data_IF_285999393906
#
_entry.id   IF_285999393906
#
_cell.length_a   1.000
_cell.length_b   1.000
_cell.length_c   1.000
_cell.angle_alpha   90.00
_cell.angle_beta   90.00
_cell.angle_gamma   90.00
#
_symmetry.space_group_name_H-M   'P 1'
#
loop_
_entity.id
_entity.type
_entity.pdbx_description
1 polymer ?
#
# COMPACT_ATOMS: atom_id res chain seq x y z
N UNK A 1 22.87 7.71 -8.63
CA UNK A 1 21.92 8.24 -7.79
C UNK A 1 21.35 8.79 -8.62
N UNK A 2 19.40 8.96 -8.63
CA UNK A 2 18.78 9.37 -9.48
C UNK A 2 18.12 10.87 -8.69
N UNK A 3 18.74 11.29 -7.20
CA UNK A 3 18.31 12.76 -7.02
C UNK A 3 17.86 13.81 -7.84
N UNK A 4 17.38 14.27 -8.19
CA UNK A 4 16.82 15.55 -8.76
C UNK A 4 17.15 16.65 -8.16
N UNK A 5 16.71 16.63 -6.62
CA UNK A 5 17.11 17.70 -5.70
C UNK A 5 18.30 17.31 -4.41
N UNK A 6 19.09 17.58 -4.17
CA UNK A 6 20.08 17.60 -2.75
C UNK A 6 19.15 16.56 -1.66
N UNK A 7 20.19 15.61 -1.25
CA UNK A 7 20.02 14.62 -0.67
C UNK A 7 20.93 14.82 0.36
N UNK A 8 20.91 15.84 1.49
CA UNK A 8 21.97 15.50 2.59
C UNK A 8 21.50 14.73 3.73
N UNK A 9 21.44 13.23 3.72
CA UNK A 9 21.03 12.78 4.97
C UNK A 9 22.08 11.78 5.04
N UNK A 10 22.46 11.36 6.66
CA UNK A 10 23.29 10.20 7.66
C UNK A 10 22.34 9.81 8.24
N UNK A 11 21.89 8.45 8.04
CA UNK A 11 21.24 7.56 9.10
C UNK A 11 21.95 7.05 10.22
N UNK A 12 20.73 7.17 11.16
CA UNK A 12 21.27 7.00 12.64
C UNK A 12 20.81 5.31 13.05
N UNK A 13 20.75 4.97 13.98
CA UNK A 13 20.74 3.76 14.55
C UNK A 13 19.11 3.44 14.60
N UNK A 14 18.68 2.42 14.31
CA UNK A 14 17.29 1.94 14.19
C UNK A 14 16.22 3.17 13.24
N UNK A 15 16.83 3.98 12.69
CA UNK A 15 16.12 4.98 11.38
C UNK A 15 15.37 4.27 10.86
N UNK A 16 14.47 4.85 10.49
CA UNK A 16 12.75 4.47 9.83
C UNK A 16 12.58 5.26 8.88
N UNK A 17 12.90 4.93 7.34
CA UNK A 17 12.77 5.74 5.95
C UNK A 17 10.91 5.54 5.41
N UNK A 18 10.14 6.52 5.41
CA UNK A 18 9.07 6.59 4.91
C UNK A 18 9.21 6.01 3.37
N UNK A 19 8.91 5.20 3.18
CA UNK A 19 8.72 4.55 1.55
C UNK A 19 7.27 4.65 0.90
N UNK A 20 7.24 5.86 -0.56
CA UNK A 20 6.02 5.51 -1.26
C UNK A 20 6.09 6.39 -2.53
N UNK A 21 5.50 5.61 -3.43
CA UNK A 21 5.31 6.38 -4.42
C UNK A 21 3.88 7.24 -4.39
N UNK A 22 3.87 8.21 -5.89
CA UNK A 22 2.89 9.33 -6.29
C UNK A 22 3.09 9.52 -7.36
N UNK A 23 1.83 10.17 -7.97
CA UNK A 23 1.60 10.64 -9.09
C UNK A 23 2.01 11.56 -9.33
N UNK A 24 2.09 12.41 -10.28
CA UNK A 24 1.87 14.10 -10.17
C UNK A 24 -0.08 14.56 -9.26
N UNK A 25 -0.52 14.21 -9.72
CA UNK A 25 -2.30 15.01 -8.70
C UNK A 25 -1.76 14.37 -6.91
N UNK A 26 -1.22 13.99 -7.00
CA UNK A 26 -1.01 13.41 -5.27
C UNK A 26 0.19 14.14 -4.76
N UNK A 27 0.82 15.53 -5.77
CA UNK A 27 1.86 15.94 -4.68
C UNK A 27 1.55 16.94 -3.68
N UNK A 28 0.50 17.46 -3.57
CA UNK A 28 -0.04 18.12 -2.28
C UNK A 28 0.07 17.19 -0.93
N UNK A 29 -0.18 15.75 -0.93
CA UNK A 29 0.40 15.19 0.28
C UNK A 29 1.85 15.21 0.55
N UNK A 30 2.76 15.42 -0.17
CA UNK A 30 3.85 15.42 0.50
C UNK A 30 3.94 16.70 1.62
N UNK A 31 3.19 17.33 1.61
CA UNK A 31 3.04 18.64 2.34
C UNK A 31 2.66 18.17 3.68
N UNK A 32 1.89 17.93 3.25
CA UNK A 32 0.87 17.12 4.27
C UNK A 32 1.68 16.15 5.01
N UNK A 33 2.25 14.84 4.58
CA UNK A 33 2.96 13.98 5.15
C UNK A 33 4.14 14.56 6.25
N UNK A 34 4.86 15.27 5.63
CA UNK A 34 6.05 16.11 5.88
C UNK A 34 5.64 16.83 7.41
N UNK A 35 4.47 17.47 7.89
CA UNK A 35 3.79 17.73 9.19
C UNK A 35 3.59 17.16 10.12
N UNK A 36 3.82 15.38 9.85
CA UNK A 36 3.74 14.52 10.79
C UNK A 36 4.96 13.32 10.77
N UNK A 37 5.61 13.40 9.85
CA UNK A 37 6.98 12.56 9.70
C UNK A 37 7.68 13.11 9.59
N UNK A 38 9.08 13.39 10.41
CA UNK A 38 10.01 13.99 10.61
C UNK A 38 11.35 13.56 10.56
N UNK A 39 11.04 12.01 10.30
CA UNK A 39 11.94 11.14 9.64
C UNK A 39 12.45 11.06 8.40
N UNK A 40 13.48 10.50 7.64
CA UNK A 40 13.84 10.23 6.36
C UNK A 40 12.83 9.76 5.41
N UNK A 41 12.64 10.04 4.52
CA UNK A 41 11.76 9.90 3.14
C UNK A 41 12.26 9.16 1.77
N UNK A 42 11.55 8.54 1.19
CA UNK A 42 11.82 8.27 -0.10
C UNK A 42 10.88 8.21 -0.80
N UNK A 43 10.95 9.39 -2.25
CA UNK A 43 9.40 8.97 -3.01
C UNK A 43 9.95 8.98 -4.32
N UNK A 44 8.86 7.96 -4.87
CA UNK A 44 9.09 7.40 -5.85
C UNK A 44 7.76 8.59 -6.89
N UNK A 45 8.54 9.43 -7.66
CA UNK A 45 7.11 10.60 -8.53
C UNK A 45 6.98 9.68 -9.96
N UNK A 46 6.15 9.45 -10.21
CA UNK A 46 5.90 8.91 -11.93
C UNK A 46 4.96 10.35 -12.34
N UNK A 47 5.94 10.71 -13.71
CA UNK A 47 5.29 11.75 -14.10
C UNK A 47 6.09 11.86 -15.25
N UNK A 48 5.03 12.96 -16.27
CA UNK A 48 6.01 13.22 -17.16
C UNK A 48 7.01 14.29 -17.54
N UNK A 49 8.18 14.81 -18.45
CA UNK A 49 8.70 15.81 -18.44
C UNK A 49 8.13 17.18 -18.05
N UNK A 50 6.81 17.47 -18.83
CA UNK A 50 6.28 18.44 -18.23
C UNK A 50 5.65 18.63 -16.37
N UNK A 51 5.33 17.47 -16.07
CA UNK A 51 4.78 17.15 -14.74
C UNK A 51 6.16 17.38 -13.87
N UNK A 52 7.20 16.64 -13.96
CA UNK A 52 8.93 16.57 -13.44
C UNK A 52 8.99 18.10 -13.08
N UNK A 53 8.76 19.80 -14.29
CA UNK A 53 9.17 21.13 -14.03
C UNK A 53 8.34 21.17 -12.85
N UNK A 54 7.00 21.01 -12.75
CA UNK A 54 5.82 21.45 -12.15
C UNK A 54 6.14 21.01 -10.60
N UNK A 55 6.71 19.47 -10.59
CA UNK A 55 7.09 19.18 -9.47
C UNK A 55 8.07 19.87 -8.60
N UNK A 56 9.11 20.02 -9.61
CA UNK A 56 10.29 20.70 -9.23
C UNK A 56 10.16 21.92 -8.33
N UNK A 57 9.40 22.73 -9.22
CA UNK A 57 8.84 24.43 -8.78
C UNK A 57 7.86 24.21 -7.37
N UNK A 58 7.28 23.37 -7.18
CA UNK A 58 6.39 22.99 -6.19
C UNK A 58 6.77 22.67 -5.05
N UNK A 59 7.74 21.77 -4.71
CA UNK A 59 8.93 21.45 -4.24
C UNK A 59 9.82 22.82 -3.34
N UNK A 60 10.38 23.25 -4.22
CA UNK A 60 11.29 23.99 -4.10
C UNK A 60 10.76 25.92 -3.64
N UNK A 61 9.09 25.74 -4.22
CA UNK A 61 8.95 26.92 -3.48
C UNK A 61 7.91 26.81 -2.04
N UNK A 62 7.88 25.56 -1.84
CA UNK A 62 7.05 24.92 -0.34
C UNK A 62 7.90 25.16 1.20
N UNK A 63 6.82 25.95 2.10
CA UNK A 63 7.99 26.17 2.81
C UNK A 63 8.11 25.20 3.66
N UNK A 64 7.32 24.11 3.29
CA UNK A 64 7.70 22.87 4.45
C UNK A 64 8.66 21.47 3.69
N UNK A 65 8.90 21.76 2.55
CA UNK A 65 9.85 21.01 1.45
C UNK A 65 11.34 21.96 1.17
N UNK A 66 11.15 23.27 0.84
CA UNK A 66 12.47 23.64 0.98
C UNK A 66 13.81 23.44 1.53
N UNK A 67 13.47 23.13 2.68
CA UNK A 67 14.92 23.19 3.90
C UNK A 67 14.93 21.63 3.91
N UNK A 68 14.04 20.42 3.38
CA UNK A 68 13.92 19.45 3.81
C UNK A 68 14.76 18.37 3.06
N UNK A 69 16.42 18.22 3.25
CA UNK A 69 17.65 17.97 3.22
C UNK A 69 17.31 16.22 2.85
N UNK A 70 16.67 15.55 3.96
CA UNK A 70 16.70 14.39 4.16
C UNK A 70 14.94 13.44 3.29
N UNK A 71 14.78 14.26 2.27
CA UNK A 71 13.66 13.53 1.09
C UNK A 71 14.63 13.18 -0.11
N UNK A 72 14.59 11.95 0.03
CA UNK A 72 15.01 11.27 -1.53
C UNK A 72 13.78 11.61 -1.97
N UNK A 73 13.88 12.32 -3.53
CA UNK A 73 12.94 12.59 -4.71
C UNK A 73 13.41 11.68 -5.77
N UNK A 74 12.85 10.62 -6.26
CA UNK A 74 13.04 9.76 -7.40
C UNK A 74 12.16 10.05 -8.96
N UNK A 75 12.61 10.34 -9.93
CA UNK A 75 11.66 10.71 -11.09
C UNK A 75 11.71 9.40 -11.79
N UNK A 76 10.43 8.91 -12.09
CA UNK A 76 10.26 7.56 -12.98
C UNK A 76 9.56 8.11 -14.08
N UNK A 77 9.63 8.02 -15.94
CA UNK A 77 8.76 8.33 -16.74
C UNK A 77 8.10 7.80 -16.75
N UNK A 78 6.82 8.19 -17.34
CA UNK A 78 5.51 7.59 -18.13
C UNK A 78 5.93 6.75 -18.91
N UNK A 79 6.04 5.74 -18.64
CA UNK A 79 6.00 4.85 -19.82
C UNK A 79 5.00 4.13 -19.90
N UNK A 80 4.05 2.78 -20.34
CA UNK A 80 3.30 2.60 -20.57
C UNK A 80 1.71 2.85 -20.10
N UNK A 81 0.84 1.44 -20.61
CA UNK A 81 -0.83 2.14 -20.20
C UNK A 81 -0.96 1.83 -18.96
N UNK A 82 0.10 1.34 -18.10
CA UNK A 82 -0.95 1.26 -16.68
C UNK A 82 0.02 1.58 -15.41
N UNK A 83 0.01 1.83 -14.43
CA UNK A 83 0.16 2.35 -13.33
C UNK A 83 0.97 1.69 -12.90
N UNK A 84 2.61 1.71 -12.97
CA UNK A 84 3.47 0.78 -12.79
C UNK A 84 4.10 0.71 -11.04
N UNK A 85 2.78 0.46 -10.51
CA UNK A 85 2.96 0.82 -8.66
C UNK A 85 3.96 0.14 -8.17
N UNK A 86 4.21 -1.13 -8.21
CA UNK A 86 5.48 -2.32 -7.37
C UNK A 86 6.80 -1.80 -7.91
N UNK A 87 7.49 -1.17 -9.64
CA UNK A 87 8.49 -0.80 -10.00
C UNK A 87 8.72 0.42 -9.45
N UNK A 88 8.18 1.29 -9.08
CA UNK A 88 7.70 2.49 -8.45
C UNK A 88 8.27 2.27 -6.75
N UNK A 89 7.18 1.73 -6.50
CA UNK A 89 8.14 1.10 -4.57
C UNK A 89 9.23 0.60 -4.88
N UNK A 90 9.89 -0.42 -5.76
CA UNK A 90 11.37 -0.90 -5.96
C UNK A 90 12.40 0.43 -6.20
N UNK A 91 11.84 1.07 -6.89
CA UNK A 91 12.67 2.84 -6.97
C UNK A 91 12.71 3.17 -5.49
N UNK A 92 11.93 3.49 -4.51
CA UNK A 92 12.12 4.18 -3.62
C UNK A 92 12.68 3.27 -2.63
N UNK A 93 12.25 2.25 -2.96
CA UNK A 93 13.07 1.02 -1.82
C UNK A 93 14.98 0.79 -1.79
N UNK A 94 15.11 0.60 -3.00
CA UNK A 94 16.59 0.49 -3.75
C UNK A 94 17.54 1.77 -2.53
N UNK A 95 17.13 2.68 -2.66
CA UNK A 95 17.45 3.99 -2.79
C UNK A 95 17.80 4.42 -1.39
N UNK A 96 16.73 3.59 -0.06
CA UNK A 96 16.99 3.76 1.19
C UNK A 96 18.50 3.08 1.43
N UNK A 97 18.73 4.70 2.82
CA UNK A 97 19.69 4.42 3.37
C UNK A 97 19.72 3.89 5.01
N UNK A 98 18.89 4.42 5.18
CA UNK A 98 18.34 4.28 6.99
C UNK A 98 17.96 2.20 6.95
N UNK A 99 18.21 1.92 7.99
CA UNK A 99 18.35 0.05 8.47
C UNK A 99 16.70 -0.34 7.97
N UNK A 100 15.46 0.52 8.29
CA UNK A 100 14.37 0.14 8.53
C UNK A 100 13.84 1.04 7.34
N UNK A 101 12.48 0.32 6.77
CA UNK A 101 11.62 0.99 5.81
C UNK A 101 10.30 1.05 6.34
N UNK A 102 9.57 2.12 6.52
CA UNK A 102 8.13 2.26 6.45
C UNK A 102 7.31 1.87 5.09
N UNK A 103 6.62 0.81 5.01
CA UNK A 103 6.51 0.52 3.25
C UNK A 103 4.48 1.49 3.45
N UNK A 104 4.86 2.36 3.42
CA UNK A 104 3.52 3.39 3.34
C UNK A 104 2.62 4.05 1.81
N UNK A 105 1.30 4.07 1.58
CA UNK A 105 0.64 5.05 0.40
C UNK A 105 0.64 6.56 0.60
N UNK A 106 1.22 7.11 -0.06
CA UNK A 106 1.29 8.53 0.22
C UNK A 106 -0.15 9.43 0.89
N UNK A 107 -1.28 8.52 0.28
CA UNK A 107 -2.21 9.00 1.05
C UNK A 107 -2.86 9.04 2.48
N UNK A 108 -2.15 8.27 2.69
CA UNK A 108 -1.66 8.33 4.99
C UNK A 108 -1.15 9.09 5.32
N UNK A 109 -2.08 9.29 6.67
CA UNK A 109 -1.39 10.66 7.40
C UNK A 109 -0.87 9.61 8.46
N UNK A 110 0.31 9.64 9.22
CA UNK A 110 0.91 9.50 10.60
C UNK A 110 0.19 9.67 11.35
N UNK A 111 -0.15 8.86 12.12
CA UNK A 111 -0.13 9.38 13.70
C UNK A 111 1.07 10.60 14.39
N UNK A 112 0.57 11.30 15.30
CA UNK A 112 1.04 11.85 15.81
C UNK A 112 2.36 11.39 16.77
N UNK A 113 4.01 11.58 16.28
CA UNK A 113 5.25 10.94 17.05
C UNK A 113 4.93 9.48 15.88
N UNK A 114 4.64 9.04 15.28
CA UNK A 114 4.61 7.96 14.63
C UNK A 114 5.99 7.52 14.58
N UNK A 115 6.82 8.26 13.64
CA UNK A 115 8.41 7.65 13.62
C UNK A 115 9.21 7.65 14.94
N UNK A 116 9.11 8.70 15.57
CA UNK A 116 9.65 8.42 17.38
C UNK A 116 9.37 7.17 17.75
N UNK A 117 8.02 6.74 18.11
CA UNK A 117 7.27 5.72 18.31
C UNK A 117 7.92 4.44 17.88
N UNK A 118 8.06 4.43 16.40
CA UNK A 118 8.90 3.28 15.60
C UNK A 118 9.99 3.06 16.33
N UNK A 119 10.92 4.01 15.93
CA UNK A 119 12.22 4.17 16.82
C UNK A 119 12.45 3.59 18.20
N UNK A 120 11.47 3.82 18.70
CA UNK A 120 11.45 3.16 19.84
C UNK A 120 11.48 2.16 20.38
N UNK A 121 10.66 1.07 19.59
CA UNK A 121 9.90 -0.26 19.09
C UNK A 121 10.87 -0.94 18.69
N UNK A 122 11.64 -0.32 17.46
CA UNK A 122 12.57 -0.91 16.97
C UNK A 122 13.69 -1.59 18.12
N UNK A 123 14.24 -0.03 19.03
CA UNK A 123 15.43 0.28 19.94
C UNK A 123 14.66 -1.07 21.02
N UNK A 124 13.42 -1.00 20.96
CA UNK A 124 13.22 -1.91 22.76
C UNK A 124 13.00 -3.33 22.30
N UNK A 125 12.76 -4.16 20.63
CA UNK A 125 12.82 -5.08 20.15
C UNK A 125 14.03 -5.72 19.84
N UNK A 126 14.99 -4.85 19.34
CA UNK A 126 16.43 -5.12 19.17
C UNK A 126 16.10 -5.69 17.28
N UNK A 127 16.76 -6.53 16.93
CA UNK A 127 16.82 -7.22 15.02
C UNK A 127 15.57 -7.02 14.71
N UNK A 128 14.74 -6.63 13.69
CA UNK A 128 13.70 -7.16 13.09
C UNK A 128 13.92 -7.86 11.90
N UNK A 129 14.93 -8.56 12.26
CA UNK A 129 15.38 -10.24 11.02
C UNK A 129 14.26 -10.96 11.38
N UNK A 130 13.22 -10.80 9.94
CA UNK A 130 12.17 -11.83 9.82
C UNK A 130 10.82 -11.50 10.78
N UNK A 131 10.81 -9.97 10.87
CA UNK A 131 9.44 -9.41 11.38
C UNK A 131 9.39 -8.74 10.78
N UNK A 132 7.80 -8.07 10.69
CA UNK A 132 7.21 -7.03 9.85
C UNK A 132 6.57 -6.55 10.82
N UNK A 133 6.78 -5.15 11.57
CA UNK A 133 6.20 -4.63 12.44
C UNK A 133 4.70 -3.80 11.82
N UNK A 134 3.70 -4.08 12.13
CA UNK A 134 1.94 -3.97 11.30
C UNK A 134 1.70 -2.62 12.22
N UNK A 135 1.60 -1.41 11.16
CA UNK A 135 1.16 -0.44 11.91
C UNK A 135 -0.49 -0.23 11.10
N UNK A 136 -1.72 -0.41 12.07
CA UNK A 136 -2.73 -0.70 11.80
C UNK A 136 -3.14 0.73 10.82
N UNK A 137 -4.20 0.71 10.40
CA UNK A 137 -4.64 1.50 9.38
C UNK A 137 -5.91 2.20 9.52
N UNK A 138 -6.76 2.94 9.35
CA UNK A 138 -8.10 3.66 9.54
C UNK A 138 -8.93 4.49 8.86
N UNK A 139 -9.66 4.69 8.04
CA UNK A 139 -10.01 5.70 6.85
C UNK A 139 -11.48 6.82 8.08
N UNK A 140 -11.36 8.07 7.68
CA UNK A 140 -12.33 9.24 7.85
C UNK A 140 -13.34 8.34 6.78
N UNK A 141 -14.50 8.80 7.54
CA UNK A 141 -16.08 8.50 6.63
C UNK A 141 -15.96 9.33 6.18
N UNK A 142 -16.15 10.61 6.26
CA UNK A 142 -16.30 12.09 5.98
C UNK A 142 -14.96 12.94 5.79
N UNK A 143 -15.04 13.94 4.68
CA UNK A 143 -13.77 15.05 4.31
C UNK A 143 -14.05 16.28 5.47
N UNK A 144 -12.73 16.43 5.74
CA UNK A 144 -12.70 17.73 6.33
C UNK A 144 -13.65 17.23 8.12
N UNK A 145 -13.48 16.20 8.55
CA UNK A 145 -13.26 15.26 9.46
C UNK A 145 -11.79 15.67 9.86
N UNK A 146 -11.46 16.12 11.55
CA UNK A 146 -10.59 16.42 12.05
C UNK A 146 -9.21 15.06 12.60
N UNK A 147 -8.47 14.46 12.53
CA UNK A 147 -7.72 13.42 12.04
C UNK A 147 -7.16 13.48 13.64
N UNK A 148 -7.06 12.43 14.05
CA UNK A 148 -7.13 11.62 15.77
C UNK A 148 -5.33 11.61 15.85
N UNK A 149 -5.23 12.34 16.63
CA UNK A 149 -3.77 13.05 16.88
C UNK A 149 -3.31 11.46 18.04
N UNK A 150 -3.54 10.24 18.44
CA UNK A 150 -3.64 9.35 19.43
C UNK A 150 -4.53 8.68 19.65
N UNK A 151 -3.95 7.49 20.44
CA UNK A 151 -5.24 6.35 20.05
C UNK A 151 -6.19 6.47 21.06
N UNK A 152 -6.04 7.42 21.73
CA UNK A 152 -7.72 7.91 22.75
C UNK A 152 -8.67 8.52 22.29
N UNK A 153 -8.07 9.70 20.96
CA UNK A 153 -8.44 10.48 20.46
C UNK A 153 -9.72 9.51 19.16
N UNK A 154 -8.53 8.40 18.62
CA UNK A 154 -8.97 7.58 17.97
C UNK A 154 -10.01 6.61 18.32
N UNK A 155 -9.65 6.51 19.17
CA UNK A 155 -11.11 5.36 19.93
C UNK A 155 -12.23 5.94 20.36
N UNK A 156 -12.30 7.23 20.71
CA UNK A 156 -13.79 8.24 20.46
C UNK A 156 -14.62 7.95 19.37
N UNK A 157 -13.11 8.41 17.82
CA UNK A 157 -14.04 8.31 16.74
C UNK A 157 -14.34 7.01 16.17
N UNK A 158 -13.83 5.70 16.71
CA UNK A 158 -14.01 4.76 16.46
C UNK A 158 -15.73 4.73 16.95
N UNK A 159 -16.00 5.03 18.73
CA UNK A 159 -17.27 4.98 18.81
C UNK A 159 -18.38 5.63 18.11
N UNK A 160 -18.16 6.61 18.02
CA UNK A 160 -18.75 7.89 17.00
C UNK A 160 -19.05 7.24 15.49
N UNK A 161 -18.43 6.35 14.80
CA UNK A 161 -18.07 5.70 13.70
C UNK A 161 -17.76 7.15 12.14
N UNK A 162 -17.32 7.93 12.87
CA UNK A 162 -16.50 9.11 12.55
C UNK A 162 -15.20 8.58 11.53
N UNK A 163 -14.57 7.72 11.73
CA UNK A 163 -13.57 6.75 11.80
C UNK A 163 -13.81 5.04 11.58
N UNK A 164 -13.22 4.36 10.97
CA UNK A 164 -13.61 3.07 10.89
C UNK A 164 -12.23 2.00 10.74
N UNK A 165 -11.69 0.93 10.66
CA UNK A 165 -10.60 0.49 10.19
C UNK A 165 -10.88 0.44 8.61
N UNK A 166 -9.48 0.59 7.99
CA UNK A 166 -9.38 1.05 6.72
C UNK A 166 -9.96 -0.47 5.82
N UNK A 167 -10.51 -0.26 5.10
CA UNK A 167 -11.75 -0.45 4.03
C UNK A 167 -12.65 -1.99 4.72
N UNK A 168 -12.42 -1.42 6.16
CA UNK A 168 -13.49 -2.94 6.61
C UNK A 168 -15.03 -2.99 6.05
N UNK A 169 -15.64 -1.68 5.93
CA UNK A 169 -16.73 -2.10 5.16
C UNK A 169 -16.83 -2.22 3.29
N UNK A 170 -15.47 -2.44 2.99
CA UNK A 170 -15.48 -2.79 1.46
C UNK A 170 -14.72 -3.92 1.02
N UNK A 171 -13.49 -4.32 1.68
CA UNK A 171 -12.90 -5.74 1.58
C UNK A 171 -11.81 -5.63 2.77
N UNK A 172 -12.74 -6.55 3.90
CA UNK A 172 -12.56 -6.52 5.45
C UNK A 172 -11.22 -7.44 5.38
N UNK A 173 -11.13 -8.44 4.43
CA UNK A 173 -9.73 -9.49 4.62
C UNK A 173 -8.61 -8.63 4.09
N UNK A 174 -8.27 -7.65 3.58
CA UNK A 174 -7.24 -7.21 3.57
C UNK A 174 -6.79 -6.40 4.77
N UNK A 175 -7.37 -6.23 5.93
CA UNK A 175 -6.93 -5.73 7.04
C UNK A 175 -7.64 -6.30 8.22
N UNK A 176 -8.37 -6.83 8.45
CA UNK A 176 -9.05 -7.77 9.02
C UNK A 176 -8.26 -8.78 10.29
N UNK A 177 -6.94 -9.64 9.63
CA UNK A 177 -5.88 -10.11 10.80
C UNK A 177 -5.20 -9.33 11.43
N UNK A 178 -5.11 -8.34 11.13
CA UNK A 178 -4.35 -7.06 12.37
C UNK A 178 -5.75 -7.55 14.02
N UNK A 179 -6.07 -7.84 13.61
CA UNK A 179 -7.45 -8.07 15.11
C UNK A 179 -7.99 -6.39 15.86
N UNK A 180 -8.78 -5.51 15.01
CA UNK A 180 -8.55 -3.92 15.83
C UNK A 180 -9.42 -4.13 16.85
N UNK A 181 -10.06 -5.38 17.37
CA UNK A 181 -10.56 -5.24 18.66
C UNK A 181 -9.56 -5.37 19.46
N UNK A 182 -8.94 -6.92 19.49
CA UNK A 182 -7.40 -6.49 20.68
C UNK A 182 -6.51 -5.15 20.38
N UNK A 183 -6.92 -4.74 19.46
CA UNK A 183 -5.77 -2.97 19.13
C UNK A 183 -6.23 -2.71 19.85
N UNK A 184 -7.74 -2.25 20.13
CA UNK A 184 -8.21 -0.66 21.04
C UNK A 184 -7.72 -1.09 22.29
N UNK A 185 -7.44 -2.28 22.98
CA UNK A 185 -7.34 -2.43 24.47
C UNK A 185 -5.83 -2.85 24.35
N UNK A 186 -4.54 -3.13 23.58
CA UNK A 186 -3.51 -3.49 24.19
C UNK A 186 -2.66 -2.71 23.74
N UNK A 187 -1.45 -2.88 25.01
CA UNK A 187 -0.42 -1.41 25.69
C UNK A 187 1.10 -2.35 24.90
N UNK A 188 1.01 -3.46 24.61
CA UNK A 188 2.00 -4.36 24.51
C UNK A 188 2.32 -4.98 22.63
N UNK A 189 3.00 -4.71 22.03
CA UNK A 189 2.89 -5.55 20.64
C UNK A 189 2.21 -6.59 20.63
N UNK A 190 1.86 -7.41 19.57
CA UNK A 190 1.47 -9.06 19.75
C UNK A 190 1.55 -9.41 18.37
N UNK A 191 1.95 -10.23 18.28
CA UNK A 191 1.90 -11.15 16.94
C UNK A 191 0.51 -11.48 16.60
N UNK A 192 0.23 -11.84 15.23
CA UNK A 192 -0.66 -12.20 14.58
C UNK A 192 -0.45 -12.92 13.35
N UNK A 193 -1.38 -13.96 13.10
CA UNK A 193 -1.25 -14.78 12.08
C UNK A 193 -1.41 -14.16 10.66
N UNK A 194 -0.70 -14.65 9.49
CA UNK A 194 -1.24 -13.82 7.95
C UNK A 194 -2.24 -14.69 7.98
N UNK A 195 -3.32 -14.09 6.94
CA UNK A 195 -4.34 -14.73 6.53
C UNK A 195 -4.31 -14.40 4.66
N UNK A 196 -5.07 -15.77 3.63
CA UNK A 196 -5.18 -14.65 2.36
C UNK A 196 -5.66 -13.28 2.26
N UNK A 197 -5.47 -12.72 1.32
CA UNK A 197 -5.63 -11.42 1.06
C UNK A 197 -5.31 -10.42 2.27
N UNK A 198 -4.01 -10.86 3.17
CA UNK A 198 -4.13 -9.73 4.62
C UNK A 198 -2.87 -8.85 3.64
N UNK A 199 -2.80 -7.74 3.40
CA UNK A 199 -2.41 -6.36 3.11
C UNK A 199 -1.70 -5.05 4.08
N UNK A 200 -1.44 -5.67 5.20
CA UNK A 200 -1.17 -4.32 5.92
C UNK A 200 -0.14 -3.40 5.51
N UNK A 201 -0.17 -2.22 6.68
CA UNK A 201 1.29 -1.15 6.32
C UNK A 201 2.62 -1.76 7.29
N UNK A 202 3.39 -1.84 6.72
CA UNK A 202 4.50 -2.61 7.72
C UNK A 202 5.73 -1.87 7.86
N UNK A 203 6.61 -2.02 9.14
CA UNK A 203 7.52 -1.63 9.38
C UNK A 203 9.08 -2.80 9.35
N UNK A 204 10.10 -2.97 8.25
CA UNK A 204 10.73 -3.88 8.06
C UNK A 204 12.23 -3.75 7.79
N UNK A 205 13.04 -4.64 7.92
CA UNK A 205 14.49 -4.45 7.99
C UNK A 205 14.65 -4.23 6.25
N UNK A 206 15.68 -3.39 5.28
CA UNK A 206 15.75 -3.21 4.36
C UNK A 206 15.87 -4.19 3.34
N UNK A 207 16.55 -4.93 3.64
CA UNK A 207 16.94 -6.24 3.00
C UNK A 207 15.42 -6.82 2.46
N UNK A 208 14.64 -6.36 2.83
CA UNK A 208 12.65 -6.90 2.67
C UNK A 208 12.83 -7.26 0.73
N UNK A 209 12.58 -8.48 0.84
CA UNK A 209 12.20 -8.73 -1.16
C UNK A 209 11.94 -7.57 -1.66
N UNK A 210 11.87 -7.35 -3.09
CA UNK A 210 11.32 -6.60 -3.59
C UNK A 210 10.06 -6.74 -4.03
N UNK A 211 8.71 -5.98 -4.94
CA UNK A 211 7.59 -5.81 -4.84
C UNK A 211 8.07 -6.58 -6.24
N UNK A 212 6.73 -7.56 -6.48
CA UNK A 212 6.83 -8.40 -7.79
C UNK A 212 6.45 -7.61 -9.07
N UNK A 213 7.23 -6.77 -9.82
CA UNK A 213 6.72 -5.65 -11.20
C UNK A 213 5.80 -6.20 -12.37
N UNK A 214 5.56 -7.24 -12.41
CA UNK A 214 5.10 -8.08 -12.98
C UNK A 214 3.16 -7.65 -12.91
N UNK A 215 2.63 -7.19 -11.18
CA UNK A 215 1.72 -6.70 -10.86
C UNK A 215 1.39 -5.15 -11.01
N UNK A 216 0.96 -4.76 -11.68
CA UNK A 216 0.60 -3.40 -12.61
C UNK A 216 -0.72 -3.18 -12.50
N UNK A 217 -0.56 -1.84 -12.15
CA UNK A 217 -2.75 -1.04 -12.16
C UNK A 217 -3.17 -1.69 -10.61
N UNK A 218 -4.11 -1.62 -10.78
CA UNK A 218 -4.87 -1.85 -9.68
C UNK A 218 -5.47 -3.24 -9.37
N UNK A 219 -5.06 -3.68 -7.96
CA UNK A 219 -5.06 -5.20 -7.41
C UNK A 219 -3.57 -6.22 -7.41
N UNK A 220 -3.95 -6.84 -6.00
CA UNK A 220 -2.99 -7.96 -5.86
C UNK A 220 -1.41 -7.46 -5.60
N UNK A 221 -1.19 -5.89 -5.92
CA UNK A 221 0.26 -5.48 -5.97
C UNK A 221 0.82 -5.30 -4.87
N UNK A 222 0.20 -5.18 -3.59
CA UNK A 222 0.77 -5.26 -2.10
C UNK A 222 0.62 -6.21 -1.75
N UNK A 223 -0.88 -7.44 -1.73
CA UNK A 223 -1.14 -8.60 -1.52
C UNK A 223 0.03 -9.44 -1.84
N UNK A 224 0.55 -9.77 -3.10
CA UNK A 224 1.60 -10.31 -3.61
C UNK A 224 3.25 -10.25 -2.36
N UNK A 225 3.54 -9.49 -2.44
CA UNK A 225 4.40 -8.95 -1.28
C UNK A 225 4.36 -9.57 0.02
N UNK A 226 3.29 -9.25 0.52
CA UNK A 226 2.53 -9.69 2.05
C UNK A 226 2.94 -11.38 2.00
N UNK A 227 2.33 -11.82 0.91
CA UNK A 227 2.42 -13.25 1.14
C UNK A 227 3.21 -13.67 0.85
N UNK A 228 4.59 -12.88 -0.01
CA UNK A 228 6.05 -13.92 0.21
C UNK A 228 6.47 -13.65 1.48
N UNK A 229 6.56 -12.65 2.34
CA UNK A 229 7.12 -12.35 3.30
C UNK A 229 6.48 -13.56 3.76
N UNK A 230 5.15 -13.92 4.01
CA UNK A 230 5.06 -15.20 5.12
C UNK A 230 5.39 -16.46 4.02
N UNK A 231 5.72 -16.20 2.88
CA UNK A 231 6.26 -17.55 2.44
C UNK A 231 7.78 -18.08 2.68
N UNK A 232 7.80 -16.72 3.00
CA UNK A 232 9.99 -16.37 4.12
C UNK A 232 9.85 -16.79 5.57
N UNK A 233 8.35 -16.38 6.54
CA UNK A 233 8.49 -17.25 7.42
C UNK A 233 8.99 -15.68 8.17
N UNK A 234 7.90 -14.84 7.65
CA UNK A 234 8.05 -13.42 8.40
C UNK A 234 7.29 -13.30 9.43
N UNK A 235 7.57 -12.57 11.06
CA UNK A 235 6.46 -13.00 11.77
C UNK A 235 5.60 -10.90 11.51
N UNK A 236 4.36 -11.47 11.78
CA UNK A 236 3.83 -9.90 11.98
C UNK A 236 3.56 -9.70 13.04
N UNK A 237 3.87 -8.64 13.38
CA UNK A 237 3.81 -8.00 14.59
C UNK A 237 3.11 -6.89 14.95
N UNK A 238 1.82 -6.66 15.63
CA UNK A 238 0.74 -5.55 15.42
C UNK A 238 1.71 -4.32 16.68
N UNK A 239 2.22 -3.17 16.14
CA UNK A 239 2.07 -2.58 16.95
C UNK A 239 1.00 -1.61 17.72
N UNK A 240 0.79 -1.78 19.56
CA UNK A 240 -0.71 -0.92 19.97
C UNK A 240 -0.97 0.55 19.99
N UNK A 241 0.48 1.50 19.85
CA UNK A 241 -0.02 2.79 20.14
C UNK A 241 0.99 3.46 19.06
N UNK A 242 0.10 3.41 18.02
CA UNK A 242 0.98 4.02 16.50
C UNK A 242 -0.14 3.30 15.72
N UNK A 243 -0.50 3.98 14.56
CA UNK A 243 -1.08 4.22 13.69
C UNK A 243 -1.31 5.06 12.45
N UNK A 244 -2.27 4.98 11.25
CA UNK A 244 -2.17 5.86 9.91
C UNK A 244 -3.69 6.18 9.93
N UNK A 245 -3.71 6.97 9.07
CA UNK A 245 -5.07 7.52 8.51
C UNK A 245 -5.19 7.73 7.38
N UNK A 246 -5.98 7.21 6.36
CA UNK A 246 -6.59 7.46 5.36
C UNK A 246 -7.50 8.36 5.05
N UNK A 247 -6.99 9.54 4.32
CA UNK A 247 -8.25 10.84 4.16
C UNK A 247 -8.79 10.10 2.87
N UNK A 248 -10.19 10.57 3.07
CA UNK A 248 -11.09 9.86 1.73
C UNK A 248 -10.62 11.19 0.14
N UNK A 249 -9.96 10.57 -1.02
CA UNK A 249 -9.94 11.19 -2.24
C UNK A 249 -10.57 10.63 -3.42
N UNK A 250 -10.50 11.28 -4.40
CA UNK A 250 -11.32 10.39 -5.99
C UNK A 250 -10.50 9.03 -6.17
N UNK A 251 -11.00 8.28 -6.57
CA UNK A 251 -10.73 7.23 -6.39
C UNK A 251 -9.81 7.24 -7.96
N UNK A 252 -8.54 6.37 -7.85
CA UNK A 252 -7.74 6.02 -9.52
C UNK A 252 -8.44 5.59 -10.44
N UNK A 253 -7.91 6.29 -11.59
CA UNK A 253 -8.18 5.67 -12.99
C UNK A 253 -8.17 4.09 -13.19
N UNK A 254 -7.17 3.58 -12.48
CA UNK A 254 -6.76 2.21 -13.17
C UNK A 254 -7.80 1.22 -12.30
N UNK A 255 -8.45 1.62 -10.77
CA UNK A 255 -9.50 0.98 -10.22
C UNK A 255 -10.72 1.14 -11.12
N UNK A 256 -11.26 2.35 -11.80
CA UNK A 256 -12.02 1.88 -12.77
C UNK A 256 -11.72 1.11 -14.18
N UNK A 257 -10.48 1.27 -15.03
CA UNK A 257 -10.14 -0.16 -15.51
C UNK A 257 -10.27 -1.57 -14.61
N UNK A 258 -9.56 -1.48 -13.88
CA UNK A 258 -10.31 -2.93 -13.33
C UNK A 258 -11.60 -3.39 -13.17
N UNK A 259 -12.54 -2.53 -12.55
CA UNK A 259 -14.14 -2.89 -12.99
C UNK A 259 -14.54 -2.55 -13.80
N UNK A 260 -14.18 -2.34 -14.89
CA UNK A 260 -14.95 -2.00 -16.34
C UNK A 260 -14.26 -3.42 -17.52
N UNK A 261 -12.56 -4.03 -17.04
CA UNK A 261 -12.37 -5.01 -17.98
C UNK A 261 -12.37 -6.20 -17.57
N UNK A 262 -13.58 -7.06 -18.10
CA UNK A 262 -13.13 -8.87 -17.55
C UNK A 262 -11.77 -9.22 -18.17
N UNK A 263 -11.05 -8.91 -19.26
CA UNK A 263 -9.93 -8.88 -19.74
C UNK A 263 -8.73 -8.80 -18.27
N UNK A 264 -8.92 -7.79 -18.27
CA UNK A 264 -8.28 -7.11 -16.96
C UNK A 264 -8.26 -8.09 -15.50
N UNK A 265 -9.41 -8.83 -15.24
CA UNK A 265 -9.84 -9.29 -13.84
C UNK A 265 -9.20 -10.78 -14.64
N UNK A 266 -9.10 -11.19 -15.51
CA UNK A 266 -8.96 -12.72 -16.13
C UNK A 266 -7.25 -12.81 -15.65
N UNK A 267 -6.53 -11.57 -16.66
CA UNK A 267 -5.15 -11.75 -16.49
C UNK A 267 -4.29 -11.28 -14.72
N UNK A 268 -5.26 -10.62 -14.21
CA UNK A 268 -4.59 -10.21 -13.32
C UNK A 268 -4.91 -11.74 -12.14
N UNK A 269 -5.84 -13.03 -12.43
CA UNK A 269 -6.21 -13.93 -11.93
C UNK A 269 -5.26 -15.16 -11.98
N UNK A 270 -5.05 -14.87 -13.25
CA UNK A 270 -3.90 -15.96 -14.20
C UNK A 270 -2.12 -15.35 -13.29
N UNK A 271 -1.97 -14.41 -13.32
CA UNK A 271 -0.84 -14.48 -12.26
C UNK A 271 -0.72 -13.75 -11.31
N UNK A 272 -1.78 -14.18 -10.48
CA UNK A 272 -2.06 -14.87 -8.89
C UNK A 272 -1.36 -16.11 -9.18
N UNK A 273 -2.38 -16.85 -9.54
CA UNK A 273 -2.31 -18.55 -9.81
C UNK A 273 -0.37 -18.77 -10.35
N UNK A 274 0.06 -18.33 -10.98
CA UNK A 274 1.39 -18.64 -11.61
C UNK A 274 2.21 -17.85 -10.39
N UNK A 275 2.30 -16.29 -9.75
CA UNK A 275 2.86 -16.37 -8.31
C UNK A 275 2.65 -17.23 -7.24
N UNK A 276 1.21 -17.87 -6.63
CA UNK A 276 1.40 -18.96 -5.85
C UNK A 276 2.12 -20.17 -5.92
N UNK A 277 1.65 -20.72 -7.70
CA UNK A 277 2.29 -21.57 -7.84
C UNK A 277 4.32 -21.91 -7.69
N UNK A 278 4.65 -20.34 -7.78
CA UNK A 278 6.32 -19.82 -7.60
C UNK A 278 6.76 -19.60 -6.71
N UNK A 279 5.77 -19.44 -5.48
CA UNK A 279 6.19 -19.40 -4.21
C UNK A 279 6.18 -20.58 -3.43
N UNK A 280 4.70 -21.77 -3.75
CA UNK A 280 5.15 -22.79 -3.39
C UNK A 280 5.99 -23.38 -3.29
N UNK A 281 6.79 -23.63 -4.84
CA UNK A 281 7.49 -24.45 -5.72
C UNK A 281 9.36 -23.56 -4.71
N UNK A 282 9.10 -22.62 -4.81
CA UNK A 282 10.48 -21.76 -4.15
C UNK A 282 11.11 -21.89 -3.05
N UNK A 283 9.39 -21.46 -2.01
CA UNK A 283 9.59 -21.72 -0.55
C UNK A 283 9.20 -22.87 0.36
N UNK A 284 8.75 -23.90 -0.66
CA UNK A 284 8.28 -25.34 -0.37
C UNK A 284 7.10 -24.74 0.86
N UNK A 285 6.04 -24.24 0.42
CA UNK A 285 5.07 -23.91 0.64
C UNK A 285 3.62 -24.34 0.26
N UNK A 286 2.80 -24.86 1.00
CA UNK A 286 1.18 -25.11 0.32
C UNK A 286 -0.05 -23.94 0.58
N UNK A 287 0.35 -23.07 -0.18
CA UNK A 287 -0.86 -21.46 -0.27
C UNK A 287 -1.41 -22.20 -1.36
N UNK A 288 -2.92 -22.42 -0.52
CA UNK A 288 -4.23 -22.57 -1.67
C UNK A 288 -4.34 -21.99 -2.82
N UNK A 289 -4.71 -22.42 -4.13
CA UNK A 289 -5.43 -21.31 -4.90
C UNK A 289 -6.24 -22.09 -6.18
N UNK A 290 -7.29 -21.33 -6.60
CA UNK A 290 -8.23 -22.07 -7.15
C UNK A 290 -7.97 -21.89 -8.61
N UNK A 291 -8.13 -23.18 -9.20
CA UNK A 291 -7.94 -22.95 -10.97
C UNK A 291 -8.83 -21.95 -11.76
N UNK A 292 -9.27 -20.72 -10.82
CA UNK A 292 -10.62 -20.28 -11.25
C UNK A 292 -10.15 -19.47 -12.81
N UNK A 293 -9.24 -19.51 -13.14
CA UNK A 293 -8.66 -18.38 -14.47
C UNK A 293 -9.63 -20.05 -15.55
N UNK A 294 -9.05 -20.82 -15.19
CA UNK A 294 -9.81 -22.37 -16.55
C UNK A 294 -11.29 -21.58 -16.52
N UNK A 295 -11.81 -21.50 -15.72
CA UNK A 295 -13.39 -20.89 -15.10
C UNK A 295 -13.50 -20.04 -16.07
N UNK A 296 -13.08 -18.63 -15.91
CA UNK A 296 -13.20 -17.56 -16.30
C UNK A 296 -12.87 -17.59 -17.75
N UNK A 297 -12.03 -17.76 -18.27
CA UNK A 297 -11.44 -18.13 -19.65
C UNK A 297 -12.65 -18.92 -20.41
N UNK A 298 -13.17 -19.93 -19.79
CA UNK A 298 -14.47 -20.58 -20.21
C UNK A 298 -15.40 -19.71 -20.62
N UNK A 299 -15.98 -19.00 -19.53
CA UNK A 299 -16.98 -18.19 -19.70
C UNK A 299 -16.83 -17.07 -21.11
N UNK A 300 -15.57 -16.35 -20.93
CA UNK A 300 -15.31 -15.28 -21.81
C UNK A 300 -15.46 -15.72 -23.06
N UNK A 301 -14.51 -16.97 -23.37
CA UNK A 301 -15.20 -17.73 -24.42
C UNK A 301 -16.04 -17.72 -25.28
N UNK A 302 -17.40 -18.05 -24.08
CA UNK A 302 -18.54 -18.70 -24.46
C UNK A 302 -19.34 -17.36 -25.20
N UNK A 303 -18.36 -16.48 -23.97
CA UNK A 303 -19.47 -14.54 -24.57
C UNK A 303 -19.14 -14.32 -25.60
N UNK A 304 -18.01 -14.28 -26.23
CA UNK A 304 -17.48 -14.32 -27.35
C UNK A 304 -17.99 -14.89 -28.67
N UNK A 305 -18.51 -16.01 -28.12
CA UNK A 305 -18.90 -16.96 -29.67
C UNK A 305 -20.48 -16.51 -29.08
N UNK A 306 -20.92 -16.21 -28.21
CA UNK A 306 -22.71 -15.42 -28.57
C UNK A 306 -22.47 -13.82 -29.27
N UNK A 307 -21.69 -13.15 -29.20
CA UNK A 307 -21.59 -12.00 -29.40
C UNK A 307 -21.61 -12.10 -30.54
N UNK A 308 -21.38 -13.09 -31.54
CA UNK A 308 -20.94 -13.22 -32.82
C UNK A 308 -22.77 -13.59 -33.56
N UNK A 309 -23.31 -13.44 -32.96
CA UNK A 309 -24.75 -14.15 -33.32
C UNK A 309 -25.79 -13.26 -33.31
N UNK A 310 -25.96 -12.22 -32.52
CA UNK A 310 -26.93 -11.23 -32.53
C UNK A 310 -26.80 -10.16 -31.73
N UNK A 311 -26.91 -8.72 -32.43
CA UNK A 311 -26.65 -7.53 -31.70
C UNK A 311 -28.25 -6.86 -30.81
N UNK A 312 -27.37 -6.85 -29.46
CA UNK A 312 -28.89 -6.29 -28.56
C UNK A 312 -28.74 -7.58 -27.54
N UNK A 313 -28.12 -7.13 -26.38
CA UNK A 313 -28.76 -7.71 -24.61
C UNK A 313 -28.33 -6.77 -24.38
N UNK A 314 -28.49 -6.43 -22.99
CA UNK A 314 -27.84 -5.52 -21.85
C UNK A 314 -27.32 -6.81 -21.04
N UNK A 315 -26.50 -6.96 -20.59
CA UNK A 315 -26.13 -7.90 -19.50
C UNK A 315 -25.59 -7.60 -18.36
N UNK A 316 -26.46 -7.92 -17.42
CA UNK A 316 -26.63 -8.25 -15.58
C UNK A 316 -25.06 -8.80 -15.33
N UNK A 317 -24.95 -7.92 -14.29
CA UNK A 317 -23.72 -7.97 -13.76
C UNK A 317 -23.49 -8.85 -12.07
N UNK A 318 -23.37 -10.52 -12.58
CA UNK A 318 -22.97 -11.20 -11.34
C UNK A 318 -21.63 -12.04 -11.61
N UNK A 319 -20.55 -11.46 -11.02
CA UNK A 319 -19.12 -12.66 -10.79
C UNK A 319 -18.24 -11.67 -10.43
N UNK A 320 -18.18 -10.77 -9.00
CA UNK A 320 -17.12 -9.94 -8.50
C UNK A 320 -16.88 -10.62 -7.47
N UNK A 321 -15.95 -11.11 -7.15
CA UNK A 321 -15.28 -11.27 -6.36
C UNK A 321 -13.29 -10.95 -6.82
N UNK A 322 -12.95 -9.69 -6.81
CA UNK A 322 -11.76 -9.28 -5.63
C UNK A 322 -12.27 -7.55 -5.18
N UNK A 323 -13.13 -7.37 -5.48
CA UNK A 323 -13.86 -6.07 -4.54
C UNK A 323 -15.49 -5.64 -5.10
N UNK A 324 -16.35 -5.95 -3.71
CA UNK A 324 -17.59 -6.07 -4.28
C UNK A 324 -17.65 -4.44 -4.75
N UNK A 325 -18.74 -4.19 -6.07
CA UNK A 325 -19.23 -3.41 -6.58
C UNK A 325 -20.05 -2.44 -5.42
N UNK A 326 -19.93 -1.49 -5.43
CA UNK A 326 -20.49 -0.83 -4.77
C UNK A 326 -22.21 -0.89 -5.23
N UNK A 327 -22.86 -1.92 -4.47
CA UNK A 327 -24.52 -1.35 -4.67
C UNK A 327 -25.01 -0.16 -4.06
N UNK A 328 -25.44 1.26 -4.59
CA UNK A 328 -26.00 2.21 -3.64
C UNK A 328 -26.94 1.95 -2.62
#
# INVERSE_FOLDING_TARGET
>A
MLYFREYDYKPVENDVTFVAQLSYDRLQRIEELVKFWAGPISLTLYVSDAELVKCISFITSSDVLKDRTNIAYHAVFKDGEYYPINKLRNVGLRNVQAPYVFLADIDFLPSKNLYVNLVKHITDMGTLKKKALVVPAFELQKMGTSIPRNKRQLLNKLEDKSVIPFLSNIWAPGHAPTDYEKWKTAEEPYQVQWKPDYEPYIVVYKDVVEYNEKFVGFGWNKVSHIMELEAQNYQFVVLPNVFIMHTPHTPSYDIARFRSSPIYRLCLQMLKEEFIMKLNKNYNRHFEYTNSSMNLMNVYLRRRKRNFVLPGSQTTVETNTDYPSNSE
#
